data_IF_843223329886
#
_entry.id   IF_843223329886
#
_cell.length_a   1.000
_cell.length_b   1.000
_cell.length_c   1.000
_cell.angle_alpha   90.00
_cell.angle_beta   90.00
_cell.angle_gamma   90.00
#
_symmetry.space_group_name_H-M   'P 1'
#
loop_
_entity.id
_entity.type
_entity.pdbx_description
1 polymer ?
#
# COMPACT_ATOMS: atom_id res chain seq x y z
N UNK A 1 -2.46 22.32 5.52
CA UNK A 1 -1.99 20.94 5.11
C UNK A 1 -2.36 19.95 5.86
N UNK A 2 -3.20 18.93 5.56
CA UNK A 2 -3.64 18.03 6.08
C UNK A 2 -2.56 17.12 6.71
N UNK A 3 -3.37 17.01 8.25
CA UNK A 3 -2.44 16.85 9.43
C UNK A 3 -2.47 15.32 9.26
N UNK A 4 -3.57 14.60 8.44
CA UNK A 4 -3.99 13.49 8.66
C UNK A 4 -3.92 12.96 6.72
N UNK A 5 -3.67 11.54 6.27
CA UNK A 5 -3.48 11.31 5.35
C UNK A 5 -4.59 9.79 5.23
N UNK A 6 -5.67 10.23 4.15
CA UNK A 6 -6.44 9.01 4.17
C UNK A 6 -5.47 7.66 3.36
N UNK A 7 -4.56 7.69 2.54
CA UNK A 7 -4.58 6.70 1.77
C UNK A 7 -2.55 7.34 1.77
N UNK A 8 -1.82 6.37 1.70
CA UNK A 8 -0.03 6.56 1.68
C UNK A 8 0.77 5.46 0.89
N UNK A 9 1.42 5.94 -0.41
CA UNK A 9 2.21 5.11 -0.75
C UNK A 9 3.03 4.24 0.02
N UNK A 10 3.43 2.98 -0.03
CA UNK A 10 3.86 2.18 0.63
C UNK A 10 5.36 1.78 -0.72
N UNK A 11 6.77 1.27 0.16
CA UNK A 11 7.53 0.78 -1.04
C UNK A 11 7.37 -1.00 -0.81
N UNK A 12 7.38 -1.42 -1.27
CA UNK A 12 7.68 -3.06 -1.10
C UNK A 12 8.06 -3.35 0.10
N UNK A 13 9.20 -3.36 0.50
CA UNK A 13 9.78 -3.42 1.40
C UNK A 13 9.37 -3.32 3.17
N UNK A 14 8.43 -1.85 2.89
CA UNK A 14 7.15 -1.64 3.74
C UNK A 14 6.51 -2.04 4.17
N UNK A 15 5.42 -2.66 2.75
CA UNK A 15 4.57 -3.58 2.84
C UNK A 15 4.69 -4.57 3.80
N UNK A 16 5.84 -5.49 3.44
CA UNK A 16 6.51 -6.33 3.76
C UNK A 16 6.01 -6.56 5.35
N UNK A 17 7.14 -4.92 5.95
CA UNK A 17 7.39 -4.75 7.41
C UNK A 17 5.90 -4.93 7.87
N UNK A 18 4.72 -4.33 7.29
CA UNK A 18 3.73 -4.37 7.96
C UNK A 18 3.25 -5.56 8.19
N UNK A 19 3.06 -6.44 7.31
CA UNK A 19 2.78 -8.16 7.17
C UNK A 19 3.24 -8.87 8.14
N UNK A 20 4.57 -8.24 8.49
CA UNK A 20 5.51 -9.03 9.36
C UNK A 20 5.69 -8.85 10.41
N UNK A 21 4.90 -7.51 11.29
CA UNK A 21 5.20 -7.43 12.43
C UNK A 21 4.48 -7.95 13.38
N UNK A 22 5.21 -8.65 14.44
CA UNK A 22 5.02 -9.65 15.57
C UNK A 22 5.30 -8.66 16.72
N UNK A 23 4.49 -7.58 17.18
CA UNK A 23 4.28 -7.07 18.25
C UNK A 23 2.98 -6.44 18.64
N UNK A 24 2.45 -6.93 19.74
CA UNK A 24 0.82 -6.53 20.48
C UNK A 24 0.72 -4.84 20.04
N UNK A 25 -0.41 -4.55 20.12
CA UNK A 25 -0.99 -3.50 19.98
C UNK A 25 -1.58 -2.81 21.57
N UNK A 26 -0.98 -2.08 22.18
CA UNK A 26 -1.55 -1.82 23.41
C UNK A 26 -3.19 -1.25 23.29
N UNK A 27 -4.48 -1.72 23.53
CA UNK A 27 -6.02 -0.99 23.72
C UNK A 27 -6.19 -0.26 24.90
N UNK A 28 -6.57 0.65 24.14
CA UNK A 28 -7.25 1.98 24.96
C UNK A 28 -8.81 1.57 24.58
N UNK A 29 -9.37 1.37 26.06
CA UNK A 29 -10.79 1.86 26.08
C UNK A 29 -12.15 1.04 25.19
N UNK A 30 -12.11 -0.24 25.66
CA UNK A 30 -13.42 -0.28 25.61
C UNK A 30 -15.00 -1.06 26.82
N UNK A 31 -15.29 -0.31 26.96
CA UNK A 31 -15.95 -0.29 28.18
C UNK A 31 -17.38 -1.00 28.18
N UNK A 32 -16.89 -2.45 28.27
CA UNK A 32 -17.75 -3.61 29.04
C UNK A 32 -17.09 -4.46 29.34
N UNK A 33 -17.56 -4.60 30.73
CA UNK A 33 -16.66 -5.75 31.58
C UNK A 33 -16.72 -7.31 31.49
N UNK A 34 -15.42 -7.66 30.96
CA UNK A 34 -15.04 -9.17 30.58
C UNK A 34 -13.83 -9.72 31.59
N UNK A 35 -14.01 -10.38 32.81
CA UNK A 35 -12.63 -10.88 33.32
C UNK A 35 -11.18 -10.66 33.07
N UNK A 36 -10.71 -9.94 33.61
CA UNK A 36 -9.46 -9.29 32.96
C UNK A 36 -8.39 -10.58 32.14
N UNK A 37 -7.93 -11.23 32.77
CA UNK A 37 -7.46 -12.77 32.62
C UNK A 37 -7.99 -12.85 31.04
N UNK A 38 -9.58 -13.26 30.85
CA UNK A 38 -9.63 -13.86 29.48
C UNK A 38 -9.91 -12.74 29.11
N UNK A 39 -10.70 -11.53 29.04
CA UNK A 39 -10.44 -10.39 28.12
C UNK A 39 -8.88 -10.41 27.46
N UNK A 40 -8.02 -10.41 28.29
CA UNK A 40 -6.46 -10.06 28.25
C UNK A 40 -6.17 -11.81 27.01
N UNK A 41 -6.34 -12.98 27.80
CA UNK A 41 -6.43 -13.84 26.48
C UNK A 41 -6.43 -13.98 25.28
N UNK A 42 -8.00 -13.11 25.24
CA UNK A 42 -8.93 -13.52 23.88
C UNK A 42 -8.11 -12.21 23.07
N UNK A 43 -7.37 -11.33 23.51
CA UNK A 43 -7.21 -10.33 22.86
C UNK A 43 -5.69 -10.44 22.79
N UNK A 44 -4.57 -10.93 23.55
CA UNK A 44 -3.42 -10.99 23.08
C UNK A 44 -2.81 -12.16 22.38
N UNK A 45 -3.78 -13.45 22.18
CA UNK A 45 -3.59 -14.67 21.53
C UNK A 45 -3.14 -14.77 20.34
N UNK A 46 -3.94 -13.47 19.62
CA UNK A 46 -4.25 -13.43 17.98
C UNK A 46 -2.80 -12.91 17.10
N UNK A 47 -2.36 -13.73 16.14
CA UNK A 47 -1.68 -12.11 15.08
C UNK A 47 -2.88 -11.93 14.47
N UNK A 48 -2.56 -10.56 14.09
CA UNK A 48 -3.86 -9.55 13.48
C UNK A 48 -4.79 -10.23 11.97
N UNK A 49 -5.98 -10.87 12.24
CA UNK A 49 -6.39 -11.19 11.54
C UNK A 49 -6.31 -10.46 9.97
N UNK A 50 -5.81 -11.02 8.90
CA UNK A 50 -5.65 -10.68 7.74
C UNK A 50 -6.80 -11.42 6.54
N UNK A 51 -7.55 -10.63 6.15
CA UNK A 51 -8.50 -11.25 4.91
C UNK A 51 -7.88 -10.05 3.93
N UNK A 52 -7.97 -11.32 2.88
CA UNK A 52 -7.95 -10.75 1.03
C UNK A 52 -9.41 -10.60 1.13
N UNK A 53 -9.94 -9.45 0.36
CA UNK A 53 -10.78 -9.30 -0.52
C UNK A 53 -11.15 -8.76 -1.69
N UNK A 54 -12.28 -8.77 -2.66
CA UNK A 54 -12.14 -8.29 -3.77
C UNK A 54 -11.51 -6.34 -3.69
N UNK A 55 -10.66 -6.22 -4.63
CA UNK A 55 -10.51 -4.81 -5.02
C UNK A 55 -11.58 -4.06 -5.42
N UNK A 56 -12.71 -3.18 -5.06
CA UNK A 56 -14.02 -2.53 -5.29
C UNK A 56 -12.97 -1.60 -6.73
N UNK A 57 -12.43 -1.27 -6.45
CA UNK A 57 -11.71 -0.52 -7.74
C UNK A 57 -11.43 -1.18 -9.09
N UNK A 58 -11.41 -2.55 -8.63
CA UNK A 58 -10.78 -3.58 -10.11
C UNK A 58 -12.76 -3.84 -10.29
N UNK A 59 -13.02 -4.59 -9.40
CA UNK A 59 -14.58 -5.30 -9.52
C UNK A 59 -15.81 -4.06 -10.00
N UNK A 60 -15.08 -3.04 -9.92
CA UNK A 60 -16.32 -2.08 -10.78
C UNK A 60 -15.59 -1.12 -11.93
N UNK A 61 -14.91 -2.05 -12.59
CA UNK A 61 -14.85 -1.83 -13.95
C UNK A 61 -15.21 -2.79 -15.05
N UNK A 62 -15.73 -2.57 -16.15
CA UNK A 62 -15.82 -3.21 -17.69
C UNK A 62 -15.05 -4.39 -17.84
N UNK A 63 -13.82 -4.34 -17.94
CA UNK A 63 -12.65 -4.98 -17.98
C UNK A 63 -11.27 -4.97 -17.04
N UNK A 64 -11.89 -5.59 -16.02
CA UNK A 64 -11.00 -5.64 -14.58
C UNK A 64 -9.91 -6.74 -15.06
N UNK A 65 -8.75 -5.86 -14.03
CA UNK A 65 -7.74 -6.80 -14.37
C UNK A 65 -7.69 -7.99 -13.24
N UNK A 66 -6.90 -8.71 -13.88
CA UNK A 66 -6.96 -10.42 -12.76
C UNK A 66 -5.58 -9.93 -11.54
N UNK A 67 -5.92 -11.19 -11.06
CA UNK A 67 -7.06 -11.38 -9.87
C UNK A 67 -7.39 -10.26 -9.07
N UNK A 68 -9.11 -10.52 -8.77
CA UNK A 68 -9.71 -9.69 -8.02
C UNK A 68 -9.41 -9.37 -6.38
N UNK A 69 -9.43 -10.29 -5.76
CA UNK A 69 -8.96 -10.84 -4.31
C UNK A 69 -7.47 -10.41 -4.06
N UNK A 70 -7.23 -8.43 -3.60
CA UNK A 70 -6.11 -8.55 -3.54
C UNK A 70 -5.94 -7.50 -2.41
N UNK A 71 -6.73 -6.99 -2.16
CA UNK A 71 -7.08 -6.11 -0.95
C UNK A 71 -6.76 -6.41 0.18
N UNK A 72 -5.96 -6.43 0.79
CA UNK A 72 -5.27 -7.34 2.32
C UNK A 72 -6.16 -5.94 3.39
N UNK A 73 -6.91 -6.52 3.94
CA UNK A 73 -7.75 -5.98 5.34
C UNK A 73 -7.31 -5.93 6.34
N UNK A 74 -7.11 -5.82 7.58
CA UNK A 74 -6.37 -6.39 8.64
C UNK A 74 -6.63 -5.77 10.08
N UNK A 75 -6.65 -6.27 10.98
CA UNK A 75 -7.29 -6.49 12.42
C UNK A 75 -8.89 -5.38 12.42
N UNK A 76 -9.08 -5.69 13.90
CA UNK A 76 -10.78 -5.49 13.76
C UNK A 76 -10.82 -4.10 14.29
N UNK A 77 -12.32 -3.59 13.97
CA UNK A 77 -13.57 -4.50 13.67
C UNK A 77 -13.41 -4.59 12.16
N UNK A 78 -12.70 -4.56 11.43
CA UNK A 78 -12.57 -4.17 10.18
C UNK A 78 -12.79 -5.89 9.33
N UNK A 79 -11.99 -6.64 9.80
CA UNK A 79 -11.94 -7.58 9.37
C UNK A 79 -13.53 -8.41 9.59
N UNK A 80 -14.06 -8.67 10.98
CA UNK A 80 -15.33 -8.64 11.12
C UNK A 80 -16.61 -8.17 10.67
N UNK A 81 -16.37 -7.26 10.19
CA UNK A 81 -17.27 -5.98 9.74
C UNK A 81 -17.13 -6.68 8.12
N UNK A 82 -16.74 -7.05 7.37
CA UNK A 82 -16.01 -7.60 6.05
C UNK A 82 -16.47 -8.39 5.99
N UNK A 83 -15.96 -9.33 6.59
CA UNK A 83 -16.65 -10.64 6.70
C UNK A 83 -18.12 -10.84 6.79
N UNK A 84 -18.94 -10.46 7.39
CA UNK A 84 -20.40 -10.35 8.19
C UNK A 84 -20.83 -10.13 6.67
N UNK A 85 -20.50 -8.73 6.03
CA UNK A 85 -21.07 -8.14 5.04
C UNK A 85 -20.76 -8.24 3.91
N UNK A 86 -19.67 -8.93 3.49
CA UNK A 86 -19.47 -9.45 2.40
C UNK A 86 -18.25 -10.71 2.16
N UNK A 87 -19.23 -11.59 2.62
CA UNK A 87 -18.68 -13.20 2.65
C UNK A 87 -18.38 -13.86 1.53
N UNK A 88 -19.38 -13.62 0.29
CA UNK A 88 -18.67 -13.51 -0.93
C UNK A 88 -17.47 -13.35 -1.81
N UNK A 89 -17.26 -12.11 -1.29
CA UNK A 89 -15.82 -11.55 -1.67
C UNK A 89 -14.80 -11.42 -0.84
N UNK A 90 -15.08 -11.84 0.48
CA UNK A 90 -13.75 -11.53 0.98
C UNK A 90 -13.58 -13.17 2.05
N UNK A 91 -12.05 -13.50 2.12
CA UNK A 91 -11.64 -14.42 3.19
C UNK A 91 -10.64 -14.26 4.45
N UNK A 92 -10.49 -15.36 5.12
CA UNK A 92 -9.59 -15.04 5.87
C UNK A 92 -8.08 -15.80 5.11
N UNK A 93 -6.97 -15.39 5.63
CA UNK A 93 -5.57 -15.73 4.81
C UNK A 93 -4.72 -15.72 5.77
N UNK A 94 -3.77 -16.54 5.88
CA UNK A 94 -2.33 -16.52 6.67
C UNK A 94 -1.36 -15.71 6.25
N UNK A 95 -0.68 -15.34 7.00
CA UNK A 95 0.58 -14.42 6.97
C UNK A 95 1.14 -14.19 5.49
N UNK A 96 2.00 -15.56 4.90
CA UNK A 96 2.30 -16.48 4.33
C UNK A 96 1.78 -16.07 2.74
N UNK A 97 0.76 -16.48 3.11
CA UNK A 97 -0.51 -16.23 1.91
C UNK A 97 -0.37 -14.55 1.67
N UNK A 98 -0.46 -13.80 2.26
CA UNK A 98 -0.59 -12.25 2.45
C UNK A 98 1.04 -11.53 1.75
N UNK A 99 1.88 -12.10 2.24
CA UNK A 99 3.05 -12.11 1.89
C UNK A 99 3.04 -12.57 -0.23
N UNK A 100 2.63 -13.57 -0.50
CA UNK A 100 2.36 -13.91 -1.62
C UNK A 100 1.55 -13.14 -2.60
N UNK A 101 0.45 -12.41 -2.04
CA UNK A 101 -0.02 -11.51 -2.35
C UNK A 101 0.43 -10.32 -2.83
N UNK A 102 1.05 -9.75 -2.04
CA UNK A 102 2.18 -8.93 -2.09
C UNK A 102 2.91 -8.69 -2.87
N UNK A 103 4.05 -9.92 -2.93
CA UNK A 103 5.24 -10.25 -3.92
C UNK A 103 4.46 -10.47 -5.28
N UNK A 104 3.16 -11.10 -5.81
CA UNK A 104 2.67 -11.13 -7.13
C UNK A 104 1.89 -9.99 -7.35
N UNK A 105 1.31 -8.94 -6.46
CA UNK A 105 1.13 -7.83 -7.38
C UNK A 105 2.26 -6.81 -7.48
N UNK A 106 3.35 -7.11 -6.48
CA UNK A 106 4.48 -6.54 -7.04
C UNK A 106 5.23 -6.32 -8.25
N UNK A 107 5.67 -7.71 -8.43
CA UNK A 107 5.80 -8.04 -10.14
C UNK A 107 5.22 -7.96 -10.49
N UNK A 108 3.55 -7.53 -10.87
CA UNK A 108 2.85 -7.52 -11.95
C UNK A 108 2.66 -5.55 -11.84
N UNK A 109 3.83 -4.87 -10.96
CA UNK A 109 3.81 -3.91 -11.46
C UNK A 109 2.96 -2.71 -10.71
N UNK A 110 2.15 -3.33 -9.52
CA UNK A 110 1.43 -2.90 -8.79
C UNK A 110 1.76 -2.17 -7.48
N UNK A 111 1.41 -0.71 -6.87
CA UNK A 111 1.89 -0.37 -6.09
C UNK A 111 1.23 -0.70 -4.90
N UNK A 112 1.95 -0.67 -3.60
CA UNK A 112 1.21 -1.04 -1.71
C UNK A 112 1.24 0.47 -1.43
N UNK A 113 -0.01 0.51 -0.87
CA UNK A 113 -0.75 1.79 -0.43
C UNK A 113 -1.08 1.32 0.95
N UNK A 114 -1.06 2.27 2.19
CA UNK A 114 -1.73 1.87 3.24
C UNK A 114 -2.68 2.88 3.65
N UNK A 115 -3.45 2.28 3.88
CA UNK A 115 -4.87 2.94 4.33
C UNK A 115 -5.49 3.08 5.74
N UNK A 116 -5.80 4.36 5.82
CA UNK A 116 -6.49 4.85 7.35
C UNK A 116 -7.57 5.23 7.26
N UNK A 117 -8.50 4.84 8.47
CA UNK A 117 -9.85 5.57 8.72
C UNK A 117 -10.37 6.32 9.88
N UNK A 118 -10.18 7.73 9.86
CA UNK A 118 -10.96 8.62 10.09
C UNK A 118 -11.90 8.20 11.05
N UNK A 119 -13.04 7.66 10.74
CA UNK A 119 -13.79 7.11 11.42
C UNK A 119 -13.63 5.56 12.64
N UNK A 120 -12.26 5.25 12.43
CA UNK A 120 -11.59 4.35 13.05
C UNK A 120 -10.10 4.91 14.20
N UNK A 121 -10.49 6.08 14.08
CA UNK A 121 -9.79 6.71 15.31
C UNK A 121 -8.05 6.98 14.13
N UNK A 122 -8.06 7.11 13.12
CA UNK A 122 -7.22 7.21 12.33
C UNK A 122 -6.41 5.62 12.13
N UNK A 123 -6.50 4.69 12.52
CA UNK A 123 -6.20 3.27 12.85
C UNK A 123 -6.29 2.90 10.82
N UNK A 124 -5.09 2.45 11.10
CA UNK A 124 -4.53 1.57 9.78
C UNK A 124 -5.58 0.13 9.51
N UNK A 125 -6.10 0.15 8.39
CA UNK A 125 -6.93 -0.94 8.38
C UNK A 125 -7.02 -1.94 6.37
N UNK A 126 -6.26 -1.24 5.85
CA UNK A 126 -5.52 -1.99 4.56
C UNK A 126 -4.50 -1.89 3.98
N UNK A 127 -3.69 -2.56 3.66
CA UNK A 127 -3.02 -2.58 1.92
C UNK A 127 -3.76 -3.09 1.05
N UNK A 128 -3.77 -1.67 0.18
CA UNK A 128 -4.30 -1.36 -1.31
C UNK A 128 -3.37 -1.74 -2.49
N UNK A 129 -3.25 -2.63 -3.32
CA UNK A 129 -2.05 -3.63 -4.17
C UNK A 129 -3.02 -2.49 -5.05
N UNK A 130 -2.80 -1.40 -6.00
CA UNK A 130 -3.05 -0.46 -6.49
C UNK A 130 -2.63 -1.12 -8.30
N UNK A 131 -3.61 -1.50 -9.16
CA UNK A 131 -2.81 -0.98 -10.90
C UNK A 131 -3.20 -0.27 -11.36
N UNK A 132 -2.13 0.21 -12.36
CA UNK A 132 -2.29 1.42 -13.08
C UNK A 132 -4.06 1.53 -13.74
N UNK A 133 -3.91 0.56 -14.57
CA UNK A 133 -5.17 0.61 -15.22
C UNK A 133 -6.88 0.78 -14.56
N UNK A 134 -6.76 0.10 -13.43
CA UNK A 134 -8.36 -0.03 -12.47
C UNK A 134 -8.37 0.75 -11.18
N UNK A 135 -7.00 1.32 -10.79
CA UNK A 135 -7.68 2.35 -9.60
C UNK A 135 -8.18 3.61 -9.60
N UNK A 136 -8.93 3.84 -8.82
CA UNK A 136 -9.94 5.06 -9.06
C UNK A 136 -8.95 6.47 -8.33
N UNK A 137 -7.77 6.07 -7.11
CA UNK A 137 -7.46 6.69 -6.54
C UNK A 137 -5.81 7.41 -7.52
N UNK A 138 -5.60 6.48 -8.34
CA UNK A 138 -4.16 6.90 -9.36
C UNK A 138 -5.02 7.52 -10.62
N UNK A 139 -6.01 7.28 -10.84
CA UNK A 139 -6.76 7.45 -11.99
C UNK A 139 -6.92 9.23 -11.34
N UNK A 140 -7.77 9.48 -10.51
CA UNK A 140 -8.15 10.35 -10.08
C UNK A 140 -7.01 11.59 -9.73
N UNK A 141 -5.40 11.01 -9.23
CA UNK A 141 -4.43 11.97 -9.28
C UNK A 141 -3.87 12.30 -10.50
N UNK A 142 -3.57 11.36 -11.38
CA UNK A 142 -3.34 11.55 -12.64
C UNK A 142 -4.17 12.17 -14.06
N UNK A 143 -5.52 12.11 -13.91
CA UNK A 143 -6.46 13.00 -14.54
C UNK A 143 -7.17 13.90 -14.05
N UNK A 144 -7.43 14.52 -12.68
CA UNK A 144 -7.75 15.24 -11.67
C UNK A 144 -6.97 16.55 -11.00
N UNK A 145 -5.95 15.53 -11.05
CA UNK A 145 -4.49 16.28 -10.32
C UNK A 145 -4.99 16.59 -8.64
N UNK A 146 -6.01 15.11 -8.46
CA UNK A 146 -6.85 15.16 -7.10
C UNK A 146 -5.04 14.50 -6.15
N UNK A 147 -5.33 15.33 -4.53
CA UNK A 147 -4.22 14.84 -4.05
C UNK A 147 -5.41 13.62 -3.06
N UNK A 148 -5.15 12.03 -3.36
CA UNK A 148 -5.25 10.89 -2.76
C UNK A 148 -5.01 10.33 -2.06
N UNK A 149 -3.71 10.10 -2.70
CA UNK A 149 -2.50 9.17 -1.68
C UNK A 149 -1.56 10.41 -1.32
N UNK A 150 -1.08 9.81 -0.38
CA UNK A 150 0.90 10.53 0.03
C UNK A 150 2.18 10.16 -0.53
N UNK A 151 3.13 10.60 -0.63
CA UNK A 151 4.06 10.10 -1.08
C UNK A 151 4.64 9.42 0.11
N UNK A 152 5.51 8.18 -0.37
CA UNK A 152 6.02 7.31 0.49
C UNK A 152 6.91 8.27 1.15
N UNK A 153 7.85 9.34 0.41
CA UNK A 153 9.02 10.23 1.16
C UNK A 153 9.95 9.76 0.51
N UNK A 154 9.96 9.08 -0.71
CA UNK A 154 11.11 8.71 -2.13
C UNK A 154 10.91 9.01 -2.78
N UNK A 155 11.47 9.47 -3.46
CA UNK A 155 11.69 9.78 -5.82
C UNK A 155 12.34 8.64 -5.72
N UNK A 156 12.46 8.81 -7.11
CA UNK A 156 13.00 7.43 -8.62
C UNK A 156 14.13 8.37 -8.85
N UNK A 157 15.25 7.88 -8.91
CA UNK A 157 16.77 8.47 -9.24
C UNK A 157 17.54 7.65 -10.24
N UNK A 158 17.95 8.36 -11.57
CA UNK A 158 18.13 7.09 -12.74
C UNK A 158 19.64 7.00 -12.25
N UNK A 159 20.24 6.08 -12.38
CA UNK A 159 21.78 6.27 -13.13
C UNK A 159 22.32 5.82 -14.40
N UNK A 160 23.01 7.30 -15.16
CA UNK A 160 22.78 7.72 -16.68
C UNK A 160 23.65 6.51 -17.52
N UNK A 161 24.66 6.23 -16.50
CA UNK A 161 25.39 4.89 -17.17
C UNK A 161 24.96 4.05 -17.46
N UNK A 162 24.07 3.36 -17.05
CA UNK A 162 23.33 2.11 -16.96
C UNK A 162 22.18 2.20 -17.59
N UNK A 163 21.78 3.35 -17.53
CA UNK A 163 20.61 3.61 -18.50
C UNK A 163 20.44 3.27 -20.05
N UNK A 164 19.75 2.91 -20.43
CA UNK A 164 19.35 2.12 -21.94
C UNK A 164 18.68 2.83 -22.94
N UNK A 165 17.76 3.86 -22.24
CA UNK A 165 16.90 4.57 -22.41
C UNK A 165 15.71 3.58 -23.26
N UNK A 166 15.24 2.41 -22.42
CA UNK A 166 14.42 1.39 -23.05
C UNK A 166 12.73 1.81 -23.09
N UNK A 167 12.38 2.61 -22.26
CA UNK A 167 11.36 3.18 -21.69
C UNK A 167 10.36 1.92 -21.07
N UNK A 168 10.91 1.12 -20.17
CA UNK A 168 10.01 0.10 -19.31
C UNK A 168 9.66 0.90 -18.34
N UNK A 169 10.90 1.25 -17.95
CA UNK A 169 10.14 2.55 -16.69
C UNK A 169 9.07 3.29 -16.49
N UNK A 170 9.17 4.25 -18.17
CA UNK A 170 7.58 4.96 -18.21
C UNK A 170 6.53 4.36 -18.94
N UNK A 171 6.96 3.02 -19.35
CA UNK A 171 5.50 2.50 -19.72
C UNK A 171 4.84 1.98 -17.98
N UNK A 172 5.28 1.79 -16.97
CA UNK A 172 5.16 0.88 -16.19
C UNK A 172 4.68 1.60 -15.04
N UNK A 173 4.85 3.20 -15.20
CA UNK A 173 5.07 4.02 -13.90
C UNK A 173 3.15 4.68 -14.13
N UNK A 174 2.72 4.18 -12.68
CA UNK A 174 1.10 4.49 -12.27
C UNK A 174 0.76 5.79 -12.57
N UNK A 175 1.83 7.32 -12.05
CA UNK A 175 1.47 8.13 -12.07
C UNK A 175 2.29 9.36 -13.08
N UNK A 176 2.71 8.57 -14.39
CA UNK A 176 2.90 9.11 -15.35
C UNK A 176 4.08 10.51 -15.05
N UNK A 177 5.14 9.61 -14.17
CA UNK A 177 6.00 10.54 -13.67
C UNK A 177 7.56 10.48 -14.55
N UNK A 178 7.51 9.48 -15.13
CA UNK A 178 8.61 8.97 -16.07
C UNK A 178 8.57 9.05 -17.54
N UNK A 179 9.68 10.32 -18.19
CA UNK A 179 9.79 10.16 -19.70
C UNK A 179 10.77 9.51 -19.95
N UNK A 180 11.19 9.43 -21.18
CA UNK A 180 12.28 8.86 -21.68
C UNK A 180 13.08 10.63 -23.01
N UNK A 181 14.09 10.62 -22.54
CA UNK A 181 14.92 11.30 -24.03
C UNK A 181 15.59 10.82 -24.24
N UNK A 182 16.32 11.16 -25.87
CA UNK A 182 16.77 10.16 -26.39
C UNK A 182 18.22 9.20 -26.06
N UNK A 183 18.78 9.57 -24.28
CA UNK A 183 19.94 9.18 -23.91
C UNK A 183 19.36 8.32 -22.41
N UNK A 184 18.34 8.87 -22.02
CA UNK A 184 18.36 8.59 -20.61
C UNK A 184 16.41 8.56 -19.84
N UNK A 185 16.11 8.06 -19.11
CA UNK A 185 14.81 7.99 -18.71
C UNK A 185 14.79 9.42 -17.72
N UNK A 186 13.85 10.50 -17.92
CA UNK A 186 13.91 11.48 -16.39
C UNK A 186 12.39 11.45 -15.83
N UNK A 187 13.01 11.92 -14.43
CA UNK A 187 11.74 11.72 -13.39
C UNK A 187 11.19 12.94 -12.96
N UNK A 188 9.97 12.76 -13.46
CA UNK A 188 9.02 13.89 -12.77
C UNK A 188 9.33 14.22 -11.07
N UNK A 189 10.32 14.68 -10.80
CA UNK A 189 10.00 14.54 -9.14
C UNK A 189 8.73 14.78 -8.10
N UNK A 190 7.85 16.04 -8.68
CA UNK A 190 6.93 16.50 -8.58
C UNK A 190 5.58 15.50 -8.66
N UNK A 191 5.77 14.63 -9.75
CA UNK A 191 4.62 13.60 -9.72
C UNK A 191 5.19 12.35 -8.97
N UNK A 192 6.17 12.01 -8.81
CA UNK A 192 7.21 10.93 -8.41
C UNK A 192 6.42 10.62 -6.69
N UNK A 193 5.89 9.29 -6.89
CA UNK A 193 5.20 9.29 -4.91
C UNK A 193 6.31 8.13 -4.39
N UNK A 194 7.23 7.45 -5.03
CA UNK A 194 8.54 6.89 -4.47
C UNK A 194 7.77 5.48 -4.44
N UNK A 195 6.83 4.89 -5.33
CA UNK A 195 6.43 3.44 -4.95
C UNK A 195 7.24 2.71 -5.40
N UNK A 196 8.57 3.00 -5.90
CA UNK A 196 9.63 1.79 -6.78
C UNK A 196 8.99 0.81 -7.52
N UNK A 197 8.40 0.77 -8.41
CA UNK A 197 7.49 0.11 -9.89
C UNK A 197 8.74 0.27 -10.55
N UNK A 198 9.48 1.43 -10.44
CA UNK A 198 9.95 1.51 -12.32
C UNK A 198 11.96 0.85 -11.49
N UNK A 199 11.64 0.21 -10.26
CA UNK A 199 13.32 0.11 -9.40
C UNK A 199 13.08 -1.23 -9.97
N UNK A 200 11.85 -1.85 -9.57
CA UNK A 200 11.46 -3.30 -10.24
C UNK A 200 11.61 -3.95 -11.60
N UNK A 201 11.18 -2.85 -12.42
CA UNK A 201 11.14 -3.28 -13.77
C UNK A 201 12.10 -2.38 -14.84
N UNK A 202 13.08 -2.11 -14.21
CA UNK A 202 14.56 -1.67 -14.80
C UNK A 202 15.27 -3.03 -15.16
N UNK A 203 15.03 -3.31 -16.27
CA UNK A 203 16.11 -4.64 -16.54
C UNK A 203 17.13 -4.64 -16.57
N UNK A 204 18.29 -3.26 -16.45
CA UNK A 204 19.03 -3.09 -16.51
C UNK A 204 19.63 -2.35 -14.52
N UNK A 205 18.78 -2.48 -14.05
CA UNK A 205 19.11 -1.97 -12.87
C UNK A 205 19.56 -0.82 -12.48
N UNK A 206 19.33 0.44 -13.35
CA UNK A 206 19.71 1.94 -13.62
C UNK A 206 18.66 2.86 -12.53
N UNK A 207 17.48 2.07 -11.92
CA UNK A 207 16.77 3.34 -11.56
C UNK A 207 16.75 2.45 -9.56
N UNK A 208 17.10 3.55 -8.66
CA UNK A 208 16.93 3.29 -7.13
C UNK A 208 16.24 4.41 -6.28
N UNK A 209 15.72 4.60 -5.09
CA UNK A 209 14.72 5.36 -4.59
C UNK A 209 15.63 5.95 -3.70
N UNK A 210 15.50 6.85 -3.74
CA UNK A 210 16.26 8.16 -2.84
C UNK A 210 15.68 9.09 -1.52
N UNK A 211 15.53 9.38 -1.17
CA UNK A 211 15.10 10.07 0.12
C UNK A 211 14.89 11.38 0.01
N UNK A 212 13.61 11.69 -0.42
CA UNK A 212 13.61 13.62 -0.79
C UNK A 212 12.59 14.18 0.33
N UNK A 213 13.52 14.81 1.22
CA UNK A 213 12.73 15.65 2.35
C UNK A 213 11.42 16.18 2.12
N UNK A 214 11.27 16.61 1.00
CA UNK A 214 10.30 17.58 0.05
C UNK A 214 8.87 16.65 -0.17
N UNK A 215 9.11 15.43 0.00
CA UNK A 215 7.97 13.82 0.22
C UNK A 215 7.83 13.46 1.07
N UNK A 216 7.76 14.29 2.04
CA UNK A 216 7.58 13.83 3.63
C UNK A 216 8.60 13.00 4.41
N UNK A 217 7.52 12.37 5.67
CA UNK A 217 8.74 11.44 5.97
C UNK A 217 8.03 10.07 5.61
N UNK A 218 8.75 9.14 5.66
CA UNK A 218 8.49 7.74 5.35
C UNK A 218 7.57 7.13 6.44
N UNK A 219 6.61 6.16 6.17
CA UNK A 219 5.88 5.50 7.21
C UNK A 219 6.94 4.63 8.21
N UNK A 220 6.93 5.26 9.65
CA UNK A 220 7.54 4.48 10.44
C UNK A 220 6.51 3.66 10.49
N UNK A 221 7.17 2.10 10.29
CA UNK A 221 6.38 0.92 10.57
C UNK A 221 6.22 0.47 11.91
N UNK A 222 7.22 1.19 12.91
CA UNK A 222 7.23 0.65 14.10
C UNK A 222 6.21 1.45 15.11
N UNK A 223 5.46 2.91 14.44
CA UNK A 223 5.01 3.71 15.20
C UNK A 223 3.46 2.99 14.88
N UNK A 224 2.92 2.45 13.98
CA UNK A 224 1.74 1.80 14.05
C UNK A 224 1.44 0.60 14.98
N UNK A 225 2.65 0.78 15.75
CA UNK A 225 2.36 -0.10 17.20
C UNK A 225 2.18 0.93 18.36
N UNK A 226 2.02 2.00 18.01
CA UNK A 226 2.22 3.17 19.10
C UNK A 226 1.66 4.48 18.60
N UNK A 227 0.91 4.63 17.80
CA UNK A 227 -0.31 5.59 17.34
C UNK A 227 -1.65 4.72 17.36
N UNK A 228 -2.04 4.42 18.74
CA UNK A 228 -2.86 3.51 19.19
C UNK A 228 -2.81 3.28 20.67
#
# INVERSE_FOLDING_TARGET
MAKHYHGKVLTYELAKAIITLNKEIPLTDLEQIIPYPTARKLVLDGSPEIIVCDCPCRSFRDNPCQPTQVCLMMGQPIVDFKLEHSPETSRLISKEEALTILEEEHSRGHIHSAWFKDVLLDRFVAICNCCKCCCAGIEAMVKYSSSIMASSGYVSQVNAELCTACGTCAEACPFNAISVNGDNAIIDWVKCLGCGVCTTQCPVGAISLIRDGKKGIPMDVHMLSESL
#
